data_IF_308627578335
#
_entry.id   IF_308627578335
#
_cell.length_a   1.000
_cell.length_b   1.000
_cell.length_c   1.000
_cell.angle_alpha   90.00
_cell.angle_beta   90.00
_cell.angle_gamma   90.00
#
_symmetry.space_group_name_H-M   'P 1'
#
loop_
_entity.id
_entity.type
_entity.pdbx_description
1 polymer ?
#
# COMPACT_ATOMS: atom_id res chain seq x y z
N UNK A 1 -48.09 -60.09 -32.13
CA UNK A 1 -48.05 -58.38 -31.29
C UNK A 1 -47.89 -58.74 -30.04
N UNK A 2 -46.34 -59.09 -29.83
CA UNK A 2 -46.02 -59.10 -28.09
C UNK A 2 -44.68 -58.76 -28.21
N UNK A 3 -43.99 -57.68 -28.77
CA UNK A 3 -42.69 -57.33 -28.36
C UNK A 3 -42.48 -55.74 -27.94
N UNK A 4 -43.52 -55.10 -27.21
CA UNK A 4 -42.70 -53.79 -26.70
C UNK A 4 -43.30 -53.08 -25.30
N UNK A 5 -42.99 -54.08 -24.41
CA UNK A 5 -43.40 -53.84 -22.82
C UNK A 5 -41.90 -54.26 -21.90
N UNK A 6 -41.05 -54.02 -22.75
CA UNK A 6 -39.79 -54.41 -21.88
C UNK A 6 -38.31 -53.00 -21.80
N UNK A 7 -38.79 -52.16 -22.08
CA UNK A 7 -37.73 -50.70 -22.16
C UNK A 7 -38.44 -49.28 -21.53
N UNK A 8 -39.45 -49.41 -20.88
CA UNK A 8 -39.99 -48.13 -20.10
C UNK A 8 -38.87 -48.28 -18.54
N UNK A 9 -39.17 -49.58 -18.14
CA UNK A 9 -38.56 -50.00 -17.00
C UNK A 9 -36.76 -48.89 -17.01
N UNK A 10 -35.89 -49.90 -17.62
CA UNK A 10 -34.68 -49.85 -17.77
C UNK A 10 -34.40 -48.09 -17.43
N UNK A 11 -35.18 -47.49 -18.91
CA UNK A 11 -35.10 -45.53 -18.60
C UNK A 11 -35.85 -44.80 -17.71
N UNK A 12 -36.54 -45.11 -17.15
CA UNK A 12 -37.16 -44.58 -15.97
C UNK A 12 -35.80 -44.89 -14.51
N UNK A 13 -35.14 -46.04 -14.74
CA UNK A 13 -34.46 -46.53 -13.82
C UNK A 13 -33.21 -45.43 -13.96
N UNK A 14 -32.61 -45.36 -15.14
CA UNK A 14 -31.57 -44.30 -15.57
C UNK A 14 -31.49 -42.73 -15.48
N UNK A 15 -32.62 -42.51 -15.86
CA UNK A 15 -33.30 -40.85 -15.38
C UNK A 15 -33.32 -40.77 -13.94
N UNK A 16 -33.98 -41.73 -12.67
CA UNK A 16 -33.54 -41.63 -11.69
C UNK A 16 -32.02 -41.44 -10.84
N UNK A 17 -31.52 -42.15 -11.42
CA UNK A 17 -29.82 -42.66 -10.91
C UNK A 17 -28.82 -41.22 -11.55
N UNK A 18 -28.84 -40.64 -13.04
CA UNK A 18 -28.42 -39.26 -13.21
C UNK A 18 -29.70 -38.20 -11.85
N UNK A 19 -30.39 -37.92 -11.68
CA UNK A 19 -31.09 -37.31 -11.46
C UNK A 19 -30.44 -37.29 -9.93
N UNK A 20 -30.14 -38.20 -9.37
CA UNK A 20 -29.64 -38.30 -8.02
C UNK A 20 -28.32 -37.93 -7.65
N UNK A 21 -27.47 -38.33 -8.85
CA UNK A 21 -26.05 -38.20 -8.94
C UNK A 21 -25.43 -36.69 -9.20
N UNK A 22 -26.69 -35.75 -9.65
CA UNK A 22 -26.70 -34.68 -10.24
C UNK A 22 -26.99 -33.62 -8.21
N UNK A 23 -27.88 -34.27 -7.98
CA UNK A 23 -28.59 -33.52 -6.62
C UNK A 23 -27.44 -33.66 -5.55
N UNK A 24 -26.74 -35.14 -5.58
CA UNK A 24 -25.85 -35.37 -4.59
C UNK A 24 -24.18 -34.14 -5.09
N UNK A 25 -24.39 -34.21 -6.29
CA UNK A 25 -22.93 -33.44 -7.07
C UNK A 25 -23.17 -32.21 -6.28
N UNK A 26 -24.11 -31.39 -6.88
CA UNK A 26 -24.91 -29.87 -6.19
C UNK A 26 -24.79 -29.62 -4.82
N UNK A 27 -25.44 -30.80 -3.98
CA UNK A 27 -25.20 -30.78 -2.41
C UNK A 27 -23.89 -31.17 -2.19
N UNK A 28 -22.93 -31.62 -2.21
CA UNK A 28 -21.71 -31.51 -2.27
C UNK A 28 -20.91 -30.05 -2.42
N UNK A 29 -21.07 -29.89 -3.35
CA UNK A 29 -20.17 -28.22 -4.08
C UNK A 29 -20.55 -27.55 -3.13
N UNK A 30 -21.95 -27.28 -2.75
CA UNK A 30 -22.71 -26.03 -1.68
C UNK A 30 -21.86 -26.57 -0.29
N UNK A 31 -21.76 -27.64 0.20
CA UNK A 31 -21.03 -28.24 1.61
C UNK A 31 -19.54 -27.42 1.53
N UNK A 32 -18.84 -27.61 0.19
CA UNK A 32 -17.83 -27.60 0.21
C UNK A 32 -17.33 -26.07 -0.09
N UNK A 33 -18.29 -25.37 -0.70
CA UNK A 33 -18.23 -23.67 -0.67
C UNK A 33 -18.61 -22.95 0.39
N UNK A 34 -19.29 -23.86 1.17
CA UNK A 34 -19.65 -23.36 2.47
C UNK A 34 -18.70 -23.42 3.36
N UNK A 35 -17.78 -24.51 3.74
CA UNK A 35 -16.72 -25.05 4.38
C UNK A 35 -15.43 -24.00 4.15
N UNK A 36 -15.45 -24.01 2.77
CA UNK A 36 -14.46 -22.80 2.13
C UNK A 36 -14.89 -21.33 2.46
N UNK A 37 -15.87 -21.04 2.33
CA UNK A 37 -16.24 -19.62 3.62
C UNK A 37 -15.95 -19.78 4.72
N UNK A 38 -16.23 -20.54 5.69
CA UNK A 38 -15.95 -20.32 7.39
C UNK A 38 -14.44 -20.45 7.51
N UNK A 39 -14.33 -21.39 6.53
CA UNK A 39 -12.54 -21.37 6.88
C UNK A 39 -11.33 -20.32 6.50
N UNK A 40 -12.20 -19.05 5.20
CA UNK A 40 -11.48 -18.06 5.28
C UNK A 40 -12.05 -17.06 5.65
N UNK A 41 -12.71 -17.53 6.62
CA UNK A 41 -13.47 -16.18 7.92
C UNK A 41 -13.12 -16.07 9.06
N UNK A 42 -12.62 -17.47 9.25
CA UNK A 42 -11.86 -17.86 10.86
C UNK A 42 -10.29 -17.03 10.40
N UNK A 43 -9.66 -17.34 9.56
CA UNK A 43 -8.47 -17.31 8.58
C UNK A 43 -8.20 -15.79 9.23
N UNK A 44 -9.32 -14.60 8.40
CA UNK A 44 -9.65 -13.37 8.39
C UNK A 44 -9.66 -12.63 9.66
N UNK A 45 -10.80 -13.68 10.83
CA UNK A 45 -10.59 -13.39 11.87
C UNK A 45 -9.02 -13.61 13.36
N UNK A 46 -8.67 -14.01 13.18
CA UNK A 46 -7.47 -14.89 13.52
C UNK A 46 -6.27 -13.68 13.36
N UNK A 47 -5.70 -13.43 11.53
CA UNK A 47 -5.40 -12.04 11.02
C UNK A 47 -5.76 -10.81 11.82
N UNK A 48 -7.13 -10.34 12.18
CA UNK A 48 -7.51 -9.47 12.98
C UNK A 48 -7.03 -9.31 14.51
N UNK A 49 -7.39 -10.60 15.12
CA UNK A 49 -6.82 -10.58 16.15
C UNK A 49 -5.34 -9.73 16.95
N UNK A 50 -4.57 -10.53 15.61
CA UNK A 50 -3.20 -10.86 15.90
C UNK A 50 -2.39 -9.24 15.43
N UNK A 51 -3.38 -8.83 14.34
CA UNK A 51 -3.31 -7.29 14.66
C UNK A 51 -3.53 -6.45 15.64
N UNK A 52 -4.84 -6.38 15.95
CA UNK A 52 -5.32 -5.90 17.70
C UNK A 52 -4.89 -5.90 18.22
N UNK A 53 -3.90 -7.29 18.84
CA UNK A 53 -3.14 -7.38 19.81
C UNK A 53 -1.53 -6.50 19.67
N UNK A 54 -1.30 -6.55 17.95
CA UNK A 54 0.19 -5.39 18.02
C UNK A 54 -0.42 -4.06 18.11
N UNK A 55 -1.36 -3.64 17.81
CA UNK A 55 -2.15 -2.15 17.89
C UNK A 55 -2.52 -1.96 19.60
N UNK A 56 -2.33 -2.78 20.48
CA UNK A 56 -2.85 -2.77 22.03
C UNK A 56 -1.24 -2.85 22.44
N UNK A 57 -0.76 -3.33 22.17
CA UNK A 57 0.83 -2.94 22.69
C UNK A 57 1.59 -1.72 21.81
N UNK A 58 0.83 -1.18 21.06
CA UNK A 58 1.48 0.07 20.65
C UNK A 58 0.84 1.06 21.06
N UNK A 59 -0.44 1.42 21.84
CA UNK A 59 -0.97 2.29 22.43
C UNK A 59 -1.26 2.74 23.94
N UNK A 60 -0.88 1.79 24.81
CA UNK A 60 -0.82 1.63 26.07
C UNK A 60 0.56 2.72 26.63
N UNK A 61 0.29 3.84 26.45
CA UNK A 61 1.74 4.73 26.63
C UNK A 61 1.91 4.80 28.57
N UNK A 62 1.21 3.65 29.68
CA UNK A 62 1.53 3.65 30.40
C UNK A 62 1.79 2.68 31.08
N UNK A 63 2.39 1.08 30.11
CA UNK A 63 2.43 -0.11 30.32
C UNK A 63 3.71 -0.07 29.51
N UNK A 64 4.39 0.84 28.66
CA UNK A 64 5.74 0.49 28.48
C UNK A 64 6.49 0.72 29.31
N UNK A 65 7.15 -0.55 29.96
CA UNK A 65 8.75 -0.37 30.35
C UNK A 65 9.93 0.57 29.91
N UNK A 66 10.22 1.76 30.38
CA UNK A 66 10.44 2.56 29.92
C UNK A 66 11.92 2.33 29.33
N UNK A 67 11.12 2.63 27.81
CA UNK A 67 11.71 2.15 26.54
C UNK A 67 13.29 2.25 26.83
N UNK A 68 13.36 0.40 26.43
CA UNK A 68 14.95 0.15 26.73
C UNK A 68 15.59 1.46 25.68
N UNK A 69 17.03 1.53 26.02
CA UNK A 69 17.53 2.69 25.90
C UNK A 69 17.68 2.74 24.63
N UNK A 70 17.26 3.81 23.69
CA UNK A 70 16.95 3.59 22.01
C UNK A 70 18.33 3.47 21.46
N UNK A 71 18.74 2.57 21.06
CA UNK A 71 19.95 2.70 20.56
C UNK A 71 20.17 3.91 19.77
N UNK A 72 21.72 4.46 20.22
CA UNK A 72 22.54 5.74 20.00
C UNK A 72 21.85 5.73 18.53
N UNK A 73 21.13 6.69 18.82
CA UNK A 73 21.01 7.68 17.23
C UNK A 73 22.56 8.56 17.14
N UNK A 74 23.48 8.24 15.99
CA UNK A 74 24.41 8.53 15.24
C UNK A 74 24.26 10.31 15.21
N UNK A 75 25.13 11.07 15.97
CA UNK A 75 24.77 12.43 15.97
C UNK A 75 25.92 12.82 14.12
N UNK A 76 25.76 11.61 13.39
CA UNK A 76 26.60 12.00 11.84
C UNK A 76 25.68 13.01 11.42
N UNK A 77 25.99 14.58 10.88
CA UNK A 77 25.28 15.49 10.23
C UNK A 77 25.80 14.83 8.82
N UNK A 78 24.94 13.46 8.48
CA UNK A 78 25.46 14.01 7.13
C UNK A 78 23.95 14.86 6.40
N UNK A 79 24.99 15.45 5.41
CA UNK A 79 24.66 16.23 4.43
C UNK A 79 23.27 15.64 3.78
N UNK A 80 22.23 16.19 3.65
CA UNK A 80 21.02 15.59 3.11
C UNK A 80 21.32 15.21 1.53
N UNK A 81 20.95 14.44 0.55
CA UNK A 81 22.04 13.85 -0.66
C UNK A 81 20.82 14.55 -1.62
N UNK A 82 19.98 15.68 -1.23
CA UNK A 82 19.24 16.40 -1.98
C UNK A 82 17.69 15.16 -2.41
N UNK A 83 16.60 16.03 -2.94
CA UNK A 83 15.84 15.35 -3.67
C UNK A 83 16.40 14.91 -5.21
N UNK A 84 16.45 13.58 -5.34
CA UNK A 84 16.60 13.06 -6.52
C UNK A 84 15.69 13.90 -7.54
N UNK A 85 16.78 14.43 -8.60
CA UNK A 85 16.31 15.51 -9.91
C UNK A 85 15.03 14.92 -10.26
N UNK A 86 14.86 13.83 -10.56
CA UNK A 86 13.93 13.42 -11.69
C UNK A 86 12.52 13.54 -10.63
N UNK A 87 12.59 13.89 -9.55
CA UNK A 87 11.38 14.57 -8.26
C UNK A 87 11.40 15.65 -8.13
N UNK A 88 12.28 16.68 -8.51
CA UNK A 88 12.03 17.77 -8.61
C UNK A 88 11.98 18.43 -7.08
N UNK A 89 11.77 19.31 -6.96
CA UNK A 89 11.53 20.27 -5.49
C UNK A 89 10.17 19.23 -4.50
N UNK A 90 10.36 19.27 -2.76
CA UNK A 90 9.34 18.74 -1.73
C UNK A 90 8.16 19.45 -2.70
N UNK A 91 6.96 18.75 -2.70
CA UNK A 91 5.59 18.93 -3.17
C UNK A 91 4.92 18.73 -1.57
N UNK A 92 4.37 19.69 -0.73
CA UNK A 92 3.29 18.79 -0.07
C UNK A 92 2.15 19.65 -0.61
N UNK A 93 0.64 19.68 -0.73
CA UNK A 93 -0.32 19.74 -1.38
C UNK A 93 -1.24 19.73 0.22
N UNK A 94 -2.10 20.73 0.23
CA UNK A 94 -3.24 21.02 0.96
C UNK A 94 -2.68 22.51 2.20
N UNK A 95 -1.60 22.81 2.26
CA UNK A 95 -1.25 23.28 3.55
C UNK A 95 -1.68 24.88 3.60
N UNK A 96 -2.62 25.01 2.81
CA UNK A 96 -3.37 25.83 2.77
C UNK A 96 -4.95 25.72 3.71
N UNK A 97 -4.88 24.57 3.68
CA UNK A 97 -5.94 23.99 4.86
C UNK A 97 -5.44 24.31 6.21
N UNK A 98 -4.43 24.26 6.20
CA UNK A 98 -4.25 23.95 8.17
C UNK A 98 -4.40 25.21 8.73
N UNK A 99 -4.41 26.03 8.47
CA UNK A 99 -5.22 27.25 9.32
C UNK A 99 -6.86 26.99 9.30
N UNK A 100 -7.32 26.98 8.47
CA UNK A 100 -8.42 26.58 9.26
C UNK A 100 -8.43 25.54 10.02
N UNK A 101 -8.20 24.33 9.72
CA UNK A 101 -8.10 23.12 10.83
C UNK A 101 -7.89 23.33 11.94
N UNK A 102 -6.96 24.48 12.22
CA UNK A 102 -6.51 24.80 13.89
C UNK A 102 -7.79 25.56 14.21
N UNK A 103 -7.74 26.81 13.36
CA UNK A 103 -9.13 27.33 14.05
C UNK A 103 -10.19 26.80 14.80
N UNK A 104 -10.89 25.59 13.56
CA UNK A 104 -11.89 24.68 14.20
C UNK A 104 -11.51 24.07 14.90
N UNK A 105 -11.02 23.77 14.83
CA UNK A 105 -10.92 22.34 16.04
C UNK A 105 -9.66 22.54 17.40
N UNK A 106 -10.05 22.40 18.84
CA UNK A 106 -9.46 23.15 19.99
C UNK A 106 -8.24 22.45 19.92
N UNK A 107 -6.75 22.64 20.54
CA UNK A 107 -5.93 22.17 20.48
C UNK A 107 -5.82 20.91 21.29
N UNK A 108 -6.31 20.82 21.97
CA UNK A 108 -6.47 19.34 23.11
C UNK A 108 -7.34 18.01 22.01
N UNK A 109 -8.37 18.73 21.19
CA UNK A 109 -8.70 18.02 20.27
C UNK A 109 -8.48 17.58 18.59
N UNK A 110 -7.13 18.34 18.70
CA UNK A 110 -6.45 18.38 17.47
C UNK A 110 -5.64 16.62 17.32
N UNK A 111 -6.12 15.83 16.06
CA UNK A 111 -5.38 15.00 16.11
C UNK A 111 -5.02 14.71 14.33
N UNK A 112 -3.45 14.22 14.29
CA UNK A 112 -3.46 13.77 13.23
C UNK A 112 -3.46 12.06 12.45
N UNK A 113 -3.73 11.47 11.68
CA UNK A 113 -3.68 10.33 11.29
C UNK A 113 -3.14 9.80 9.71
N UNK A 114 -2.29 9.05 9.58
CA UNK A 114 -1.87 8.72 8.04
C UNK A 114 -2.83 7.75 7.44
N UNK A 115 -2.74 8.55 5.91
CA UNK A 115 -3.58 8.13 4.94
C UNK A 115 -2.78 7.63 3.93
N UNK A 116 -2.94 6.57 3.28
CA UNK A 116 -2.67 5.95 2.25
C UNK A 116 -2.56 4.66 1.89
N UNK A 117 -2.23 4.62 0.40
CA UNK A 117 -2.97 3.11 -0.64
C UNK A 117 -1.81 2.17 0.51
N UNK A 118 -2.14 0.40 0.02
CA UNK A 118 -0.81 0.00 0.51
C UNK A 118 0.22 0.29 -0.10
N UNK A 119 1.38 0.04 0.30
CA UNK A 119 2.70 0.32 -0.28
C UNK A 119 3.35 1.70 0.09
N UNK A 120 2.90 2.76 -0.06
CA UNK A 120 2.82 4.19 0.03
C UNK A 120 4.04 4.82 0.83
N UNK A 121 4.15 4.32 1.99
CA UNK A 121 4.88 4.45 3.61
C UNK A 121 4.70 4.92 4.69
N UNK A 122 3.15 5.33 4.48
CA UNK A 122 2.66 5.21 5.74
C UNK A 122 2.96 5.00 7.29
N UNK A 123 3.35 3.83 7.25
CA UNK A 123 4.11 3.51 8.99
C UNK A 123 5.60 4.32 9.00
N UNK A 124 6.29 4.75 7.67
CA UNK A 124 7.47 6.10 7.63
C UNK A 124 7.07 6.95 8.28
N UNK A 125 6.03 7.70 7.63
CA UNK A 125 5.26 9.09 8.30
C UNK A 125 4.88 9.02 9.43
N UNK A 126 4.36 7.72 10.19
CA UNK A 126 3.68 7.82 11.33
C UNK A 126 5.21 7.74 12.56
N UNK A 127 6.18 7.15 11.80
CA UNK A 127 7.03 6.77 13.04
C UNK A 127 8.10 8.14 12.85
N UNK A 128 8.17 8.94 11.59
CA UNK A 128 8.63 10.07 11.76
C UNK A 128 8.03 11.45 12.47
N UNK A 129 6.45 11.02 12.23
CA UNK A 129 6.05 12.59 13.28
C UNK A 129 5.22 12.37 14.20
N UNK A 130 5.85 10.60 14.89
CA UNK A 130 5.59 10.38 16.39
C UNK A 130 7.08 10.89 17.10
N UNK A 131 7.82 10.41 16.36
CA UNK A 131 9.17 11.13 16.87
C UNK A 131 9.23 12.27 17.08
N UNK A 132 9.27 12.91 16.24
CA UNK A 132 9.63 14.37 15.80
C UNK A 132 8.48 15.86 15.90
N UNK A 133 7.24 15.01 15.93
CA UNK A 133 6.25 16.38 16.45
C UNK A 133 6.04 15.99 17.88
N UNK A 134 5.52 17.44 18.46
CA UNK A 134 5.61 17.96 20.13
C UNK A 134 3.68 18.92 19.96
N UNK A 135 3.15 17.96 20.69
CA UNK A 135 2.33 18.87 21.03
C UNK A 135 1.56 19.55 22.32
N UNK A 136 1.07 20.82 22.21
CA UNK A 136 0.86 21.33 23.85
C UNK A 136 -0.72 20.33 24.43
N UNK A 137 -0.76 20.27 26.09
CA UNK A 137 -1.69 19.75 26.15
C UNK A 137 -1.68 18.14 26.33
N UNK A 138 -2.52 17.35 27.25
CA UNK A 138 -2.83 16.20 27.37
C UNK A 138 -4.08 15.67 26.28
N UNK A 139 -3.23 15.25 25.68
CA UNK A 139 -4.41 14.64 24.43
C UNK A 139 -4.04 13.16 23.35
N UNK A 140 -4.59 12.80 22.76
CA UNK A 140 -4.34 11.77 21.60
C UNK A 140 -4.36 12.48 20.07
N UNK A 141 -2.88 12.90 19.90
CA UNK A 141 -3.14 13.71 19.06
C UNK A 141 -2.42 13.06 18.06
N UNK A 142 -1.56 11.69 18.26
CA UNK A 142 -1.38 11.07 16.99
C UNK A 142 -2.07 9.28 16.87
N UNK A 143 -2.83 9.88 16.01
CA UNK A 143 -3.58 7.73 15.64
C UNK A 143 -2.59 7.06 14.85
N UNK A 144 -2.74 5.74 15.07
CA UNK A 144 -2.42 4.88 14.72
C UNK A 144 -2.56 4.64 12.75
N UNK A 145 -3.73 5.32 12.39
CA UNK A 145 -4.27 5.27 11.38
C UNK A 145 -5.53 5.93 11.30
N UNK A 146 -5.85 6.71 10.33
CA UNK A 146 -7.29 7.15 10.27
C UNK A 146 -8.09 6.08 10.69
N UNK A 147 -9.29 7.38 11.19
CA UNK A 147 -10.64 6.24 11.91
C UNK A 147 -11.44 5.45 10.57
N UNK A 148 -11.77 5.77 9.55
CA UNK A 148 -12.11 5.23 8.37
C UNK A 148 -10.75 3.93 7.65
N UNK A 149 -10.18 4.11 8.21
CA UNK A 149 -8.74 2.82 8.05
C UNK A 149 -7.51 3.76 7.21
N UNK A 150 -6.90 3.07 7.25
CA UNK A 150 -5.44 4.11 6.51
C UNK A 150 -5.42 3.88 4.77
N UNK A 151 -6.02 2.47 4.75
CA UNK A 151 -5.98 2.43 3.31
C UNK A 151 -7.00 2.36 2.56
N UNK A 152 -8.14 2.85 3.38
CA UNK A 152 -9.76 3.07 2.67
C UNK A 152 -9.70 4.25 1.82
N UNK A 153 -10.38 3.92 0.45
CA UNK A 153 -10.90 4.99 -0.21
C UNK A 153 -11.54 6.35 0.61
N UNK A 154 -11.33 7.77 0.49
CA UNK A 154 -11.61 8.68 1.16
C UNK A 154 -13.46 8.56 1.88
N UNK A 155 -13.69 8.30 0.73
CA UNK A 155 -15.49 8.01 0.79
C UNK A 155 -15.55 7.07 1.82
N UNK A 156 -15.11 6.80 2.99
CA UNK A 156 -15.23 5.69 3.97
C UNK A 156 -15.39 6.88 4.81
N UNK A 157 -15.14 8.05 4.99
CA UNK A 157 -14.75 8.70 6.28
C UNK A 157 -16.18 9.09 6.56
N UNK A 158 -16.25 8.86 8.21
CA UNK A 158 -17.35 8.97 8.54
C UNK A 158 -18.50 7.48 8.13
N UNK A 159 -18.49 7.01 7.54
CA UNK A 159 -19.10 5.52 7.09
C UNK A 159 -18.52 4.49 7.40
N UNK A 160 -17.18 4.48 8.21
CA UNK A 160 -16.67 3.49 8.54
C UNK A 160 -16.01 3.66 9.43
N UNK A 161 -15.42 2.77 10.74
CA UNK A 161 -14.71 2.74 11.54
C UNK A 161 -13.98 1.75 11.77
N UNK A 162 -12.68 1.68 11.89
CA UNK A 162 -11.68 0.77 12.49
C UNK A 162 -12.04 0.27 13.75
N UNK A 163 -11.94 -1.35 13.77
CA UNK A 163 -12.46 -1.70 15.43
C UNK A 163 -12.09 -0.80 16.86
N UNK A 164 -10.21 -0.46 16.47
CA UNK A 164 -10.15 0.13 17.36
C UNK A 164 -10.90 1.81 18.08
N UNK A 165 -11.90 2.32 17.18
CA UNK A 165 -12.46 2.92 17.02
C UNK A 165 -13.64 2.85 17.18
N UNK A 166 -14.24 2.33 17.29
CA UNK A 166 -15.99 1.76 17.93
C UNK A 166 -16.06 1.67 18.87
N UNK A 167 -17.67 2.11 19.27
CA UNK A 167 -18.47 1.91 20.96
C UNK A 167 -17.70 0.52 21.12
N UNK A 168 -17.43 0.37 22.66
CA UNK A 168 -17.42 1.18 23.96
C UNK A 168 -16.17 1.49 23.72
N UNK A 169 -14.88 1.35 22.82
CA UNK A 169 -13.93 1.97 23.10
C UNK A 169 -13.61 3.19 23.25
N UNK A 170 -13.34 3.72 22.08
CA UNK A 170 -13.05 5.13 21.81
C UNK A 170 -13.38 5.71 20.37
N UNK A 171 -14.30 7.08 20.28
CA UNK A 171 -14.79 7.14 18.89
C UNK A 171 -14.31 8.83 19.00
N UNK A 172 -13.68 9.30 18.01
CA UNK A 172 -13.03 10.86 18.15
C UNK A 172 -13.86 11.31 17.03
N UNK A 173 -14.50 12.54 16.92
CA UNK A 173 -15.17 13.23 15.99
C UNK A 173 -14.49 13.70 15.33
N UNK A 174 -15.20 13.26 13.91
CA UNK A 174 -14.03 13.29 12.79
C UNK A 174 -13.42 13.96 12.24
N UNK A 175 -14.58 15.44 12.33
CA UNK A 175 -13.77 16.95 12.44
C UNK A 175 -12.32 17.36 12.85
N UNK A 176 -12.64 16.44 14.46
CA UNK A 176 -11.28 17.02 14.96
C UNK A 176 -9.71 15.65 14.38
N UNK A 177 -10.04 15.05 13.22
CA UNK A 177 -8.88 14.32 12.69
C UNK A 177 -8.64 14.97 11.03
N UNK A 178 -7.43 15.34 10.80
CA UNK A 178 -6.58 15.80 10.02
C UNK A 178 -5.66 15.00 9.55
N UNK A 179 -5.79 14.50 8.06
CA UNK A 179 -5.78 12.91 7.38
C UNK A 179 -4.34 13.52 6.92
N UNK A 180 -2.87 13.21 7.17
CA UNK A 180 -1.98 13.28 6.51
C UNK A 180 -1.46 12.12 5.58
N UNK A 181 -1.84 12.49 4.49
CA UNK A 181 -1.92 11.39 3.35
C UNK A 181 -0.39 11.17 2.65
N UNK A 182 0.10 10.10 2.41
CA UNK A 182 1.45 9.84 1.65
C UNK A 182 0.80 9.22 0.48
N UNK A 183 1.44 10.23 -0.84
CA UNK A 183 0.86 9.51 -1.95
C UNK A 183 2.91 8.94 -2.66
N UNK A 184 2.98 7.80 -3.33
CA UNK A 184 3.99 7.77 -4.16
C UNK A 184 4.33 7.55 -4.89
N UNK A 185 5.92 7.83 -5.82
CA UNK A 185 5.89 7.60 -7.00
C UNK A 185 5.13 6.28 -8.40
N UNK A 186 4.06 6.55 -8.85
CA UNK A 186 3.17 5.21 -9.49
C UNK A 186 3.94 4.16 -10.03
N UNK A 187 5.31 4.32 -10.64
CA UNK A 187 6.00 3.72 -10.83
C UNK A 187 6.86 2.54 -10.25
N UNK A 188 7.42 3.46 -9.21
CA UNK A 188 7.87 2.64 -7.87
C UNK A 188 6.58 2.00 -7.09
N UNK A 189 5.58 2.64 -6.75
CA UNK A 189 4.67 2.11 -6.40
C UNK A 189 4.02 0.70 -6.74
N UNK A 190 3.77 0.56 -7.78
CA UNK A 190 2.92 -0.77 -8.86
C UNK A 190 4.46 -2.07 -8.74
N UNK A 191 5.38 -1.88 -8.54
CA UNK A 191 6.56 -2.83 -8.56
C UNK A 191 6.55 -2.63 -6.80
N UNK A 192 6.47 -1.73 -6.22
CA UNK A 192 5.84 -2.15 -4.53
C UNK A 192 4.86 -3.51 -4.27
N UNK A 193 3.38 -3.14 -5.18
CA UNK A 193 2.69 -3.86 -5.04
C UNK A 193 2.47 -5.27 -5.17
N UNK A 194 3.12 -5.53 -6.53
CA UNK A 194 3.85 -6.64 -7.35
C UNK A 194 4.72 -7.78 -6.15
N UNK A 195 5.43 -6.71 -5.38
CA UNK A 195 5.81 -7.71 -4.24
C UNK A 195 5.13 -7.77 -2.91
N UNK A 196 4.25 -6.78 -2.50
CA UNK A 196 3.30 -7.18 -1.40
C UNK A 196 1.98 -6.43 -1.61
N UNK A 197 1.21 -7.57 -2.36
CA UNK A 197 -0.28 -6.95 -2.92
C UNK A 197 -1.38 -6.79 -1.58
N UNK A 198 -1.08 -7.57 -0.39
CA UNK A 198 -1.87 -7.10 0.52
C UNK A 198 -3.02 -7.44 -0.15
N UNK A 199 -4.46 -7.09 -0.24
CA UNK A 199 -5.51 -7.05 -0.09
C UNK A 199 -5.88 -6.84 -1.40
N UNK A 200 -5.01 -6.36 -1.81
CA UNK A 200 -5.19 -6.62 -3.45
C UNK A 200 -5.01 -7.56 -4.66
N UNK A 201 -5.86 -7.90 -5.29
CA UNK A 201 -6.20 -8.97 -6.05
C UNK A 201 -5.59 -8.16 -8.08
N UNK A 202 -4.67 -8.39 -8.23
CA UNK A 202 -4.53 -7.76 -10.15
C UNK A 202 -4.37 -8.64 -10.61
N UNK A 203 -4.84 -9.16 -11.94
CA UNK A 203 -4.90 -9.98 -12.96
C UNK A 203 -3.31 -9.99 -13.65
N UNK A 204 -2.72 -11.45 -13.16
CA UNK A 204 -1.31 -11.13 -14.01
C UNK A 204 -1.54 -12.77 -14.29
N UNK A 205 -0.79 -12.51 -15.45
CA UNK A 205 -0.65 -14.14 -16.71
C UNK A 205 0.07 -14.68 -15.70
N UNK A 206 0.13 -16.19 -15.20
CA UNK A 206 0.91 -16.86 -14.46
C UNK A 206 2.61 -16.96 -15.18
N UNK A 207 2.65 -16.33 -16.62
CA UNK A 207 3.67 -16.22 -16.98
C UNK A 207 4.49 -15.06 -16.70
N UNK A 208 3.97 -14.01 -15.70
CA UNK A 208 4.63 -12.83 -15.22
C UNK A 208 4.21 -12.67 -13.58
N UNK A 209 3.88 -13.39 -13.22
CA UNK A 209 4.08 -13.93 -11.72
C UNK A 209 5.63 -13.67 -10.87
N UNK A 210 6.63 -13.64 -11.20
CA UNK A 210 7.89 -13.35 -10.59
C UNK A 210 8.20 -11.84 -10.35
N UNK A 211 8.94 -11.77 -9.29
CA UNK A 211 9.11 -10.18 -8.98
C UNK A 211 9.65 -9.07 -10.05
N UNK A 212 10.62 -10.06 -10.90
CA UNK A 212 11.05 -9.39 -12.36
C UNK A 212 10.41 -9.22 -13.44
N UNK A 213 9.09 -9.67 -13.28
CA UNK A 213 8.66 -9.37 -14.48
C UNK A 213 7.06 -8.21 -14.35
N UNK A 214 6.65 -8.48 -12.86
CA UNK A 214 5.28 -7.69 -12.68
C UNK A 214 6.43 -6.22 -12.63
N UNK A 215 5.64 -5.05 -13.13
CA UNK A 215 3.86 -4.72 -13.73
C UNK A 215 3.95 -5.33 -14.68
N UNK A 216 4.86 -5.52 -15.42
CA UNK A 216 4.09 -5.48 -16.86
C UNK A 216 4.23 -7.03 -17.16
N UNK A 217 2.88 -6.93 -18.24
CA UNK A 217 2.31 -5.75 -18.84
C UNK A 217 0.92 -4.92 -18.20
N UNK A 218 1.19 -3.66 -17.88
CA UNK A 218 0.77 -2.79 -16.76
C UNK A 218 -0.61 -3.00 -17.58
N UNK A 219 -1.52 -2.28 -19.10
CA UNK A 219 -2.53 -2.87 -19.17
C UNK A 219 -3.24 -4.24 -18.80
N UNK A 220 -2.75 -5.08 -18.60
CA UNK A 220 -3.64 -6.14 -18.02
C UNK A 220 -3.53 -6.53 -16.38
N UNK A 221 -3.30 -5.73 -16.02
CA UNK A 221 -3.28 -5.36 -14.76
C UNK A 221 -5.30 -5.37 -13.74
N UNK A 222 -5.87 -5.71 -14.01
CA UNK A 222 -7.13 -5.62 -13.61
C UNK A 222 -6.89 -5.62 -12.10
N UNK A 223 -7.61 -5.00 -11.71
CA UNK A 223 -7.73 -5.00 -9.95
C UNK A 223 -8.47 -4.44 -9.27
N UNK A 224 -8.64 -6.22 -8.24
CA UNK A 224 -9.88 -5.86 -7.19
C UNK A 224 -8.98 -5.71 -5.83
N UNK A 225 -9.48 -4.26 -5.40
CA UNK A 225 -9.23 -4.40 -4.16
C UNK A 225 -10.70 -4.54 -2.92
N UNK A 226 -9.62 -5.40 -1.53
CA UNK A 226 -10.86 -5.94 -0.76
C UNK A 226 -10.32 -4.59 0.57
N UNK A 227 -11.06 -3.38 0.36
CA UNK A 227 -10.74 -2.53 1.55
C UNK A 227 -11.77 -2.67 2.86
N UNK A 228 -13.32 -3.39 2.17
CA UNK A 228 -13.85 -4.15 3.32
C UNK A 228 -14.24 -5.53 2.87
N UNK A 229 -14.30 -6.51 3.54
CA UNK A 229 -15.14 -7.68 3.28
C UNK A 229 -16.14 -7.37 2.29
N UNK A 230 -16.80 -6.85 2.24
CA UNK A 230 -18.80 -6.65 1.78
C UNK A 230 -18.56 -5.70 0.51
N UNK A 231 -17.53 -5.29 0.50
CA UNK A 231 -17.33 -4.07 -0.63
C UNK A 231 -15.88 -3.69 -1.09
N UNK A 232 -15.70 -4.64 -2.37
CA UNK A 232 -14.44 -4.86 -2.93
C UNK A 232 -14.47 -3.55 -4.16
N UNK A 233 -13.31 -2.65 -4.17
CA UNK A 233 -13.28 -1.54 -5.10
C UNK A 233 -12.71 -2.60 -6.47
N UNK A 234 -13.10 -2.09 -7.40
CA UNK A 234 -12.53 -3.23 -8.81
C UNK A 234 -12.34 -1.71 -9.74
N UNK A 235 -11.41 -2.25 -10.40
CA UNK A 235 -10.26 -0.92 -11.03
C UNK A 235 -9.74 -1.46 -12.21
N UNK A 236 -9.71 -1.25 -12.99
CA UNK A 236 -9.27 -1.41 -14.90
C UNK A 236 -7.76 -1.59 -15.07
N UNK A 237 -6.94 -1.44 -13.84
CA UNK A 237 -5.64 -1.66 -14.12
C UNK A 237 -5.21 -0.91 -12.58
N UNK A 238 -3.68 -1.38 -12.15
CA UNK A 238 -2.65 -0.84 -11.31
C UNK A 238 -2.87 0.96 -11.18
N UNK A 239 -2.86 0.95 -12.30
CA UNK A 239 -2.91 2.36 -13.14
C UNK A 239 -3.33 3.08 -12.59
N UNK A 240 -5.15 2.91 -13.09
CA UNK A 240 -6.67 3.19 -12.55
C UNK A 240 -6.60 3.18 -10.99
N UNK A 241 -6.16 2.40 -10.18
CA UNK A 241 -6.76 2.23 -8.90
C UNK A 241 -5.30 3.44 -8.82
N UNK A 242 -4.33 3.38 -8.72
CA UNK A 242 -3.27 4.88 -8.35
C UNK A 242 -4.07 5.85 -8.77
N UNK A 243 -4.33 5.92 -9.72
CA UNK A 243 -4.76 7.75 -10.31
C UNK A 243 -6.48 8.16 -9.47
N UNK A 244 -7.19 7.07 -9.45
CA UNK A 244 -8.33 6.94 -8.65
C UNK A 244 -8.34 7.31 -7.35
N UNK A 245 -7.72 6.46 -6.46
CA UNK A 245 -7.76 6.69 -5.17
C UNK A 245 -6.88 7.76 -4.88
N UNK A 246 -6.09 8.21 -5.34
CA UNK A 246 -5.48 9.95 -4.97
C UNK A 246 -6.14 10.79 -5.43
N UNK A 247 -6.76 11.00 -6.47
CA UNK A 247 -7.72 12.03 -6.76
C UNK A 247 -8.78 11.93 -5.65
N UNK A 248 -9.25 11.25 -5.36
CA UNK A 248 -10.35 10.89 -4.75
C UNK A 248 -10.09 11.82 -3.01
N UNK A 249 -9.28 12.00 -2.28
CA UNK A 249 -8.11 12.25 -1.63
C UNK A 249 -8.25 13.79 -2.54
N UNK A 250 -7.47 14.37 -2.94
CA UNK A 250 -6.97 15.31 -3.84
C UNK A 250 -8.31 15.91 -4.10
N UNK A 251 -9.49 15.52 -4.41
CA UNK A 251 -11.06 16.13 -4.23
C UNK A 251 -11.81 16.47 -3.14
N UNK A 252 -11.36 16.12 -1.91
CA UNK A 252 -12.30 16.52 -0.62
C UNK A 252 -12.15 17.82 -0.19
N UNK A 253 -13.27 18.59 0.41
CA UNK A 253 -13.40 19.91 1.04
C UNK A 253 -12.95 19.58 2.42
N UNK A 254 -12.92 18.78 2.85
CA UNK A 254 -12.20 18.77 4.09
C UNK A 254 -10.89 19.30 4.73
N UNK A 255 -9.95 19.37 5.56
CA UNK A 255 -8.85 19.82 5.93
C UNK A 255 -7.81 18.26 5.56
N UNK A 256 -6.87 18.37 4.96
CA UNK A 256 -5.94 17.43 4.26
C UNK A 256 -4.70 17.69 4.26
N UNK A 257 -2.98 17.00 4.08
CA UNK A 257 -2.21 17.45 3.54
C UNK A 257 -1.67 16.21 2.89
N UNK A 258 -1.46 16.00 2.24
CA UNK A 258 -0.69 15.37 1.23
C UNK A 258 0.49 15.30 1.11
N UNK A 259 1.87 14.39 1.39
CA UNK A 259 2.99 14.62 1.09
C UNK A 259 3.36 13.43 0.41
N UNK A 260 4.32 13.27 -0.38
CA UNK A 260 5.26 12.36 -0.96
C UNK A 260 6.14 11.55 -0.18
N UNK A 261 6.02 10.50 -0.18
CA UNK A 261 7.07 9.32 0.20
C UNK A 261 8.42 9.78 0.12
N UNK A 262 8.49 10.22 -1.29
CA UNK A 262 10.05 10.81 -1.85
C UNK A 262 10.60 11.66 -0.69
N UNK A 263 10.01 12.76 -0.40
CA UNK A 263 10.07 13.97 0.30
C UNK A 263 10.18 13.45 1.85
N UNK A 264 9.22 12.75 2.27
CA UNK A 264 9.93 11.72 3.52
C UNK A 264 11.18 11.40 3.53
N UNK A 265 12.03 10.47 2.36
CA UNK A 265 12.38 10.04 2.51
C UNK A 265 13.61 10.79 2.63
N UNK A 266 14.41 11.81 1.33
CA UNK A 266 15.39 12.82 1.22
C UNK A 266 15.24 14.20 1.78
N UNK A 267 14.07 14.56 2.19
CA UNK A 267 13.92 15.56 3.21
C UNK A 267 13.04 15.66 4.13
N UNK A 268 13.27 14.71 5.25
CA UNK A 268 12.75 14.08 6.05
C UNK A 268 12.28 15.41 6.98
N UNK A 269 13.12 16.36 7.13
CA UNK A 269 13.23 16.97 8.48
C UNK A 269 12.30 18.26 7.93
N UNK A 270 12.18 18.49 6.97
CA UNK A 270 11.36 19.80 6.73
C UNK A 270 10.05 19.50 6.26
N UNK A 271 9.36 18.05 5.66
CA UNK A 271 8.13 17.86 5.42
C UNK A 271 7.70 17.18 6.66
N UNK A 272 8.44 16.79 7.52
CA UNK A 272 7.52 16.19 8.66
C UNK A 272 7.69 17.65 9.73
N UNK A 273 8.56 18.74 9.59
CA UNK A 273 8.20 20.13 10.31
C UNK A 273 7.07 20.85 9.89
N UNK A 274 7.01 20.86 8.45
CA UNK A 274 5.60 21.27 7.55
C UNK A 274 4.49 20.60 8.37
N UNK A 275 4.22 19.24 7.72
CA UNK A 275 3.40 18.53 8.74
C UNK A 275 3.17 18.68 9.77
N UNK A 276 3.64 18.60 10.89
CA UNK A 276 3.78 18.98 12.23
C UNK A 276 3.21 19.88 12.68
N UNK A 277 3.44 21.24 12.06
CA UNK A 277 2.90 22.38 12.16
C UNK A 277 1.69 22.51 11.24
N UNK A 278 1.48 22.41 10.88
CA UNK A 278 -0.20 22.27 9.95
C UNK A 278 -1.41 21.71 10.98
N UNK A 279 -0.74 20.64 11.47
CA UNK A 279 -2.03 19.95 12.74
C UNK A 279 -1.73 20.79 13.91
N UNK A 280 -0.98 21.96 14.18
CA UNK A 280 -0.50 22.72 15.24
C UNK A 280 0.23 22.41 16.61
N UNK A 281 0.93 20.99 16.14
CA UNK A 281 2.32 21.06 16.95
C UNK A 281 3.16 21.46 16.72
N UNK A 282 4.69 21.09 17.03
CA UNK A 282 5.85 22.34 17.11
C UNK A 282 6.93 20.69 16.64
N UNK A 283 7.94 20.87 15.67
CA UNK A 283 8.78 20.23 15.47
C UNK A 283 9.67 20.11 16.60
N UNK A 284 10.35 18.84 16.93
CA UNK A 284 11.31 18.60 17.87
C UNK A 284 12.88 19.06 17.27
N UNK A 285 13.69 19.52 17.94
CA UNK A 285 15.14 19.62 17.66
C UNK A 285 16.15 18.37 19.17
N UNK A 286 16.80 18.10 18.58
CA UNK A 286 16.99 17.58 17.30
C UNK A 286 16.14 16.84 16.26
N UNK A 287 16.16 16.46 15.10
CA UNK A 287 15.16 15.82 14.34
C UNK A 287 16.08 14.45 14.53
N UNK A 288 15.50 13.39 14.64
CA UNK A 288 15.43 12.27 14.93
C UNK A 288 15.17 11.34 13.10
N UNK A 289 16.24 10.71 12.34
CA UNK A 289 16.01 9.72 11.27
C UNK A 289 15.59 8.80 11.72
N UNK A 290 14.22 8.19 10.78
CA UNK A 290 13.77 6.66 10.74
C UNK A 290 15.04 5.72 10.19
N UNK A 291 15.87 5.29 10.47
CA UNK A 291 17.10 4.40 9.95
C UNK A 291 16.27 3.33 9.85
N UNK A 292 15.96 2.52 10.81
CA UNK A 292 15.60 1.28 10.73
C UNK A 292 14.71 1.12 9.90
N UNK A 293 14.50 -0.37 9.28
CA UNK A 293 13.56 -0.48 8.72
C UNK A 293 11.90 -0.46 9.54
N UNK A 294 10.86 0.26 8.39
CA UNK A 294 9.53 0.92 8.64
C UNK A 294 8.51 -0.70 9.43
N UNK A 295 9.36 -2.06 8.94
CA UNK A 295 8.48 -3.12 8.11
C UNK A 295 9.12 -4.48 8.57
N UNK A 296 8.71 -4.81 9.73
CA UNK A 296 10.02 -6.64 9.76
C UNK A 296 8.95 -8.03 9.66
N UNK A 297 9.70 -8.39 9.41
CA UNK A 297 9.50 -9.70 8.92
C UNK A 297 7.71 -10.61 9.36
N UNK A 298 8.00 -10.33 10.69
CA UNK A 298 6.69 -10.63 11.48
C UNK A 298 5.45 -9.98 11.39
N UNK A 299 5.39 -8.41 10.31
CA UNK A 299 4.55 -7.83 10.11
C UNK A 299 3.85 -8.58 8.40
N UNK A 300 4.09 -9.70 8.53
CA UNK A 300 3.71 -10.58 6.84
C UNK A 300 4.43 -10.40 5.69
N UNK A 301 5.65 -9.94 5.80
CA UNK A 301 6.28 -9.37 4.44
C UNK A 301 6.97 -10.60 4.06
N UNK A 302 6.96 -10.83 2.74
CA UNK A 302 7.85 -11.62 1.75
C UNK A 302 9.13 -10.70 1.33
N UNK A 303 10.21 -11.09 2.43
CA UNK A 303 11.68 -10.83 1.36
C UNK A 303 12.48 -9.26 2.26
N UNK A 304 13.83 -8.94 2.04
CA UNK A 304 14.40 -8.34 2.85
C UNK A 304 13.94 -6.72 2.67
N UNK A 305 13.93 -6.76 3.96
CA UNK A 305 12.94 -5.50 4.42
C UNK A 305 14.74 -3.93 4.01
N UNK A 306 14.11 -3.50 3.29
CA UNK A 306 14.94 -1.68 3.28
C UNK A 306 14.99 -1.23 4.51
N UNK A 307 16.20 -1.14 4.44
CA UNK A 307 16.51 0.05 5.71
C UNK A 307 16.49 1.15 4.69
N UNK A 308 16.95 2.55 5.85
CA UNK A 308 16.43 4.00 4.99
C UNK A 308 17.93 3.72 3.60
N UNK A 309 19.25 3.45 4.15
CA UNK A 309 19.85 3.58 3.73
C UNK A 309 19.92 2.88 1.89
N UNK A 310 19.66 1.79 2.14
CA UNK A 310 18.78 1.02 0.54
C UNK A 310 17.89 1.90 -0.03
N UNK A 311 16.31 2.28 0.75
CA UNK A 311 15.36 3.04 -0.06
C UNK A 311 16.52 4.57 -0.58
N UNK A 312 17.16 5.33 0.36
CA UNK A 312 17.65 6.26 -0.51
C UNK A 312 18.39 5.50 -1.91
N UNK A 313 19.56 4.78 -2.27
CA UNK A 313 19.93 4.21 -3.16
C UNK A 313 18.87 3.68 -4.12
N UNK A 314 17.49 3.30 -4.12
CA UNK A 314 16.67 2.47 -4.72
C UNK A 314 15.74 3.69 -5.35
N UNK A 315 15.30 4.79 -4.43
CA UNK A 315 14.43 5.67 -5.08
C UNK A 315 15.86 6.71 -5.24
N UNK A 316 16.57 6.80 -4.99
CA UNK A 316 17.64 7.84 -6.17
C UNK A 316 17.67 7.37 -7.49
N UNK A 317 18.27 6.33 -8.13
CA UNK A 317 18.04 5.32 -9.32
C UNK A 317 16.84 5.76 -10.07
N UNK A 318 16.92 6.22 -11.74
CA UNK A 318 16.62 6.48 -12.52
C UNK A 318 16.20 5.76 -12.94
N UNK A 319 17.23 4.44 -13.39
CA UNK A 319 16.91 3.39 -13.71
C UNK A 319 16.57 2.14 -13.13
N UNK A 320 16.33 1.96 -11.70
CA UNK A 320 15.82 1.50 -11.13
C UNK A 320 14.01 2.06 -10.99
N UNK A 321 14.04 3.27 -11.28
CA UNK A 321 12.64 3.36 -11.54
C UNK A 321 12.42 3.16 -12.69
N UNK A 322 12.47 2.99 -13.59
CA UNK A 322 11.72 2.53 -15.04
C UNK A 322 12.10 0.80 -15.07
N UNK A 323 12.54 0.00 -13.93
CA UNK A 323 13.28 -1.42 -14.13
C UNK A 323 11.74 -2.13 -14.23
N UNK A 324 11.52 -2.71 -15.31
CA UNK A 324 10.31 -3.77 -15.67
C UNK A 324 9.34 -3.74 -15.91
N UNK A 325 9.37 -1.90 -16.56
CA UNK A 325 8.25 -1.34 -17.77
C UNK A 325 9.17 -1.91 -19.20
N UNK A 326 8.33 -1.69 -19.81
CA UNK A 326 8.53 -1.56 -21.54
C UNK A 326 7.79 -0.39 -21.52
N UNK A 327 8.22 0.03 -22.96
CA UNK A 327 7.68 1.76 -23.43
C UNK A 327 6.11 1.38 -23.66
N UNK A 328 5.43 0.58 -24.34
CA UNK A 328 3.90 0.53 -24.00
C UNK A 328 3.38 0.27 -22.60
N UNK A 329 3.84 -0.06 -21.61
CA UNK A 329 3.59 -0.07 -20.11
C UNK A 329 3.52 1.88 -19.99
N UNK A 330 4.86 2.60 -20.27
CA UNK A 330 4.93 3.83 -20.03
C UNK A 330 3.64 4.54 -20.56
N UNK A 331 3.51 4.20 -21.71
CA UNK A 331 2.69 5.16 -23.13
C UNK A 331 1.15 4.94 -21.95
N UNK A 332 0.80 3.21 -22.01
CA UNK A 332 -0.56 3.04 -20.93
C UNK A 332 -0.34 3.92 -19.62
N UNK A 333 0.39 3.77 -19.08
CA UNK A 333 0.60 4.31 -17.55
C UNK A 333 0.28 6.19 -18.12
N UNK A 334 0.94 6.41 -18.65
CA UNK A 334 0.91 8.44 -18.94
C UNK A 334 -0.57 8.59 -19.22
N UNK A 335 -1.26 7.66 -20.26
CA UNK A 335 -2.80 7.85 -20.77
C UNK A 335 -3.39 7.52 -19.34
N UNK A 336 -3.43 6.36 -18.96
CA UNK A 336 -4.22 6.45 -17.69
C UNK A 336 -4.27 7.45 -16.30
N UNK A 337 -3.08 7.84 -16.66
CA UNK A 337 -3.17 8.94 -15.16
C UNK A 337 -2.81 10.80 -15.36
N UNK A 338 -2.70 10.74 -16.77
CA UNK A 338 -2.37 11.96 -17.38
C UNK A 338 -4.01 12.92 -16.96
N UNK A 339 -4.96 12.34 -17.31
CA UNK A 339 -6.28 13.21 -17.68
C UNK A 339 -6.44 13.98 -16.27
N UNK A 340 -5.78 13.18 -14.88
CA UNK A 340 -5.82 13.40 -13.78
C UNK A 340 -5.15 15.18 -13.27
N UNK A 341 -3.65 14.71 -13.48
CA UNK A 341 -3.17 16.14 -13.61
C UNK A 341 -2.31 15.83 -12.21
N UNK A 342 -2.33 14.54 -11.61
CA UNK A 342 -1.99 14.35 -10.50
C UNK A 342 -0.06 14.01 -10.51
N UNK A 343 0.38 13.63 -11.69
CA UNK A 343 1.54 13.14 -12.77
C UNK A 343 2.73 14.52 -12.52
N UNK A 344 1.82 15.34 -13.06
CA UNK A 344 2.44 17.11 -13.30
C UNK A 344 2.36 17.60 -11.62
N UNK A 345 1.17 17.49 -10.67
CA UNK A 345 1.08 18.11 -9.18
C UNK A 345 1.77 17.53 -8.08
N UNK A 346 2.36 16.27 -8.69
CA UNK A 346 3.12 15.69 -8.12
C UNK A 346 4.78 15.56 -7.90
N UNK A 347 5.10 16.20 -9.58
CA UNK A 347 6.48 15.92 -10.23
C UNK A 347 6.70 14.35 -10.31
N UNK A 348 5.75 13.55 -11.24
CA UNK A 348 6.16 12.18 -11.37
C UNK A 348 6.03 11.75 -12.69
N UNK A 349 6.18 12.94 -13.34
CA UNK A 349 6.45 13.18 -14.79
C UNK A 349 7.76 12.09 -15.08
N UNK A 350 7.87 11.16 -16.33
CA UNK A 350 8.69 10.43 -16.63
C UNK A 350 8.42 10.06 -18.04
N UNK A 351 9.66 9.67 -18.75
CA UNK A 351 10.23 9.77 -20.17
C UNK A 351 9.91 8.22 -20.78
N UNK A 352 9.22 7.80 -21.76
CA UNK A 352 9.17 6.98 -22.10
C UNK A 352 10.03 6.27 -23.02
N UNK A 353 10.51 7.39 -23.16
CA UNK A 353 12.08 6.65 -24.26
C UNK A 353 13.18 6.03 -23.41
N UNK A 354 12.93 6.45 -22.01
CA UNK A 354 13.78 5.90 -20.61
C UNK A 354 13.49 4.12 -20.72
N UNK A 355 12.14 3.97 -21.04
CA UNK A 355 11.74 2.48 -20.55
C UNK A 355 13.14 1.86 -21.16
N UNK A 356 13.65 0.63 -20.77
CA UNK A 356 15.00 0.30 -20.33
C UNK A 356 14.32 -0.47 -22.34
N UNK A 357 15.17 -0.46 -23.07
CA UNK A 357 15.46 -1.00 -24.50
C UNK A 357 15.56 -2.68 -24.35
N UNK A 358 14.42 -2.75 -24.07
CA UNK A 358 14.54 -4.14 -23.63
C UNK A 358 15.82 -4.92 -22.64
N UNK A 359 15.06 -5.63 -22.24
CA UNK A 359 15.83 -6.80 -21.80
C UNK A 359 16.42 -7.76 -22.31
N UNK A 360 16.38 -7.60 -23.70
CA UNK A 360 17.32 -8.31 -24.66
C UNK A 360 18.68 -7.94 -24.63
N UNK A 361 19.15 -6.72 -24.06
CA UNK A 361 20.41 -6.91 -23.76
C UNK A 361 21.18 -7.43 -22.31
N UNK A 362 19.87 -7.21 -21.30
CA UNK A 362 20.48 -7.87 -19.91
C UNK A 362 20.48 -9.68 -20.28
N UNK A 363 19.62 -9.95 -21.12
CA UNK A 363 18.99 -11.61 -21.55
C UNK A 363 20.37 -12.00 -22.17
N UNK A 364 20.86 -10.82 -23.13
CA UNK A 364 22.13 -11.69 -24.45
C UNK A 364 23.28 -11.57 -23.28
N UNK A 365 23.87 -10.31 -22.28
CA UNK A 365 24.62 -10.41 -21.04
C UNK A 365 24.57 -11.71 -20.41
N UNK A 366 23.11 -11.99 -19.68
CA UNK A 366 23.40 -12.85 -19.05
C UNK A 366 23.60 -14.39 -19.97
N UNK A 367 23.19 -14.54 -20.95
CA UNK A 367 23.42 -15.83 -22.20
C UNK A 367 24.64 -15.89 -22.12
N UNK A 368 25.25 -14.68 -22.14
CA UNK A 368 26.94 -14.77 -22.69
C UNK A 368 27.87 -14.43 -21.57
N UNK A 369 27.29 -14.56 -20.22
CA UNK A 369 28.04 -14.94 -18.92
C UNK A 369 28.00 -16.26 -18.61
N UNK A 370 26.81 -16.67 -18.65
CA UNK A 370 26.56 -18.38 -18.48
C UNK A 370 26.92 -18.60 -19.38
N UNK A 371 27.23 -18.48 -20.66
CA UNK A 371 27.95 -19.59 -21.96
C UNK A 371 29.31 -19.54 -21.67
N UNK A 372 29.87 -18.26 -21.48
CA UNK A 372 31.50 -18.07 -20.90
C UNK A 372 32.03 -18.88 -19.59
N UNK A 373 30.90 -18.98 -18.87
CA UNK A 373 31.31 -19.69 -17.55
C UNK A 373 30.94 -21.24 -17.82
N UNK A 374 30.67 -21.98 -18.65
CA UNK A 374 30.35 -22.90 -19.09
C UNK A 374 32.10 -23.66 -19.97
N UNK A 375 32.49 -22.29 -20.91
CA UNK A 375 33.37 -23.19 -21.39
C UNK A 375 35.03 -23.02 -20.43
N UNK A 376 34.99 -22.56 -19.34
CA UNK A 376 36.02 -22.55 -18.44
C UNK A 376 36.60 -23.81 -17.71
N UNK A 377 35.35 -24.84 -17.49
CA UNK A 377 35.08 -26.07 -17.12
C UNK A 377 35.64 -27.53 -17.44
N UNK A 378 36.08 -27.35 -18.88
CA UNK A 378 36.52 -28.49 -19.57
C UNK A 378 37.49 -28.15 -20.41
N UNK A 379 38.49 -27.88 -19.48
CA UNK A 379 40.26 -28.65 -20.69
C UNK A 379 41.08 -29.36 -19.41
N UNK A 380 41.33 -29.90 -19.80
CA UNK A 380 42.77 -31.20 -18.71
C UNK A 380 43.71 -30.45 -18.66
#
# INVERSE_FOLDING_TARGET
MTRHRRDVGTVVVAVLLVGVSLALYVSVRASLALEYRTAEVEAWRARAMAAEATVRMLEDPHQHPRAAPVRSFSKKKEASAGVPAMYGEPRIVGLETCSAFRGAVKPHSRRWAPAGMFNCGTNTLLKLLRANCAFEGKGRHALWQAPWGKHNPVAWRGEHWAPQFRPPKWQPAVETIFPVMVVKDPLTWMKSMCRNPYEAHFKHTSRHRSQETCPSPVAETETTVRFQPTRPGHYESLAHLWGEWNAAYLNVSFPRLIVRFEDLLFDSERTVKLACECVGGTARAPFRQAEEATKDESAGHRGPVNDRDKALRLYADETERYAHYTANDLVFVRNALGPSGLLDLFHYGFDVELAPRSNRRRRRRRRLAEYNFSTVITSP
#
